data_IF_304890751992
#
_entry.id   IF_304890751992
#
_cell.length_a   1.000
_cell.length_b   1.000
_cell.length_c   1.000
_cell.angle_alpha   90.00
_cell.angle_beta   90.00
_cell.angle_gamma   90.00
#
_symmetry.space_group_name_H-M   'P 1'
#
loop_
_entity.id
_entity.type
_entity.pdbx_description
1 polymer ?
#
# COMPACT_ATOMS: atom_id res chain seq x y z
N UNK A 1 -2.25 -1.14 -0.01
CA UNK A 1 -1.03 0.07 -0.51
C UNK A 1 -1.01 1.48 0.66
N UNK A 2 -0.21 2.16 0.80
CA UNK A 2 -0.15 4.09 0.63
C UNK A 2 0.72 4.64 -0.02
N UNK A 3 -0.26 5.43 -0.17
CA UNK A 3 0.02 6.49 -0.76
C UNK A 3 0.44 8.01 0.49
N UNK A 4 2.07 8.18 0.25
CA UNK A 4 2.98 8.76 1.16
C UNK A 4 2.93 10.21 0.22
N UNK A 5 2.73 11.82 0.51
CA UNK A 5 3.41 12.58 0.17
C UNK A 5 3.70 13.38 0.73
N UNK A 6 5.13 13.92 0.20
CA UNK A 6 6.08 14.76 0.93
C UNK A 6 5.91 16.24 -0.16
N UNK A 7 6.71 17.20 1.66
CA UNK A 7 6.87 18.03 0.74
C UNK A 7 7.78 19.07 0.83
N UNK A 8 8.94 19.59 0.06
CA UNK A 8 9.93 20.05 0.71
C UNK A 8 9.66 21.63 1.70
N UNK A 9 10.20 21.19 2.51
CA UNK A 9 10.37 22.07 3.92
C UNK A 9 8.79 21.72 4.77
N UNK A 10 8.06 21.45 4.55
CA UNK A 10 6.79 20.93 5.03
C UNK A 10 6.56 19.36 5.73
N UNK A 11 7.23 18.68 5.30
CA UNK A 11 7.31 17.30 5.50
C UNK A 11 6.10 16.10 4.72
N UNK A 12 5.73 14.97 5.47
CA UNK A 12 4.57 14.69 5.39
C UNK A 12 3.47 15.57 5.32
N UNK A 13 3.04 15.61 3.87
CA UNK A 13 1.48 16.66 4.07
C UNK A 13 0.40 15.27 3.96
N UNK A 14 0.38 14.63 3.15
CA UNK A 14 -0.78 13.49 3.22
C UNK A 14 -0.37 11.77 3.75
N UNK A 15 -0.75 11.25 4.16
CA UNK A 15 -0.66 9.21 4.42
C UNK A 15 -2.35 9.11 3.88
N UNK A 16 -2.47 8.35 2.69
CA UNK A 16 -4.05 8.10 2.37
C UNK A 16 -3.73 6.41 1.67
N UNK A 17 -4.56 5.62 2.12
CA UNK A 17 -4.66 4.15 1.41
C UNK A 17 -5.13 4.16 0.43
N UNK A 18 -4.66 3.34 -1.04
CA UNK A 18 -5.08 3.53 -1.96
C UNK A 18 -6.45 2.64 -2.35
N UNK A 19 -7.10 3.53 -2.16
CA UNK A 19 -8.67 2.93 -2.29
C UNK A 19 -9.59 3.75 -2.66
N UNK A 20 -10.25 3.45 -3.58
CA UNK A 20 -11.56 4.96 -3.88
C UNK A 20 -13.06 3.82 -4.57
N UNK A 21 -14.00 4.75 -3.68
CA UNK A 21 -14.99 4.03 -4.15
C UNK A 21 -16.05 5.18 -4.79
N UNK A 22 -16.70 4.20 -5.80
CA UNK A 22 -17.54 5.02 -7.03
C UNK A 22 -18.97 4.19 -7.04
N UNK A 23 -19.52 5.01 -7.62
CA UNK A 23 -20.87 5.04 -7.75
C UNK A 23 -21.12 4.23 -9.58
N UNK A 24 -21.24 3.41 -8.98
CA UNK A 24 -21.49 2.09 -10.70
C UNK A 24 -22.62 2.94 -11.74
N UNK A 25 -23.88 3.08 -11.14
CA UNK A 25 -24.21 4.12 -11.85
C UNK A 25 -24.34 5.29 -12.90
N UNK A 26 -23.52 5.95 -11.93
CA UNK A 26 -22.98 7.30 -12.47
C UNK A 26 -21.82 7.63 -12.85
N UNK A 27 -21.11 6.58 -12.39
CA UNK A 27 -19.44 6.38 -12.74
C UNK A 27 -18.54 7.98 -11.75
N UNK A 28 -19.32 8.47 -10.44
CA UNK A 28 -19.10 9.53 -10.05
C UNK A 28 -18.17 9.07 -8.50
N UNK A 29 -16.94 9.67 -8.15
CA UNK A 29 -16.12 9.56 -7.25
C UNK A 29 -17.06 9.56 -5.99
N UNK A 30 -17.20 8.66 -5.28
CA UNK A 30 -17.94 9.12 -3.83
C UNK A 30 -16.68 9.13 -2.83
N UNK A 31 -16.29 8.90 -2.86
CA UNK A 31 -15.08 8.87 -1.36
C UNK A 31 -13.66 8.24 -1.89
N UNK A 32 -12.26 8.84 -1.09
CA UNK A 32 -11.21 8.47 -1.47
C UNK A 32 -10.62 8.26 -0.54
N UNK A 33 -9.32 7.34 0.13
CA UNK A 33 -8.40 6.83 0.87
C UNK A 33 -9.21 6.42 2.28
N UNK A 34 -8.85 7.10 2.98
CA UNK A 34 -9.30 6.45 4.77
C UNK A 34 -10.89 6.33 4.10
N UNK A 35 -11.52 7.43 3.97
CA UNK A 35 -12.80 7.31 3.99
C UNK A 35 -13.45 6.32 3.12
N UNK A 36 -13.03 6.12 2.00
CA UNK A 36 -13.14 4.45 1.27
C UNK A 36 -12.54 3.70 1.23
N UNK A 37 -11.58 3.53 2.50
CA UNK A 37 -11.28 2.40 3.33
C UNK A 37 -12.49 1.78 4.34
N UNK A 38 -13.16 3.04 5.07
CA UNK A 38 -13.87 2.40 6.09
C UNK A 38 -15.61 2.14 5.02
N UNK A 39 -15.56 2.50 3.70
CA UNK A 39 -16.83 1.98 3.15
C UNK A 39 -16.64 -0.15 2.81
N UNK A 40 -15.32 0.02 2.52
CA UNK A 40 -14.72 -1.29 2.08
C UNK A 40 -15.69 -2.46 2.89
N UNK A 41 -16.08 -3.42 2.22
CA UNK A 41 -17.00 -4.63 1.99
C UNK A 41 -18.21 -4.38 2.87
N UNK A 42 -18.79 -2.85 2.94
CA UNK A 42 -19.96 -2.65 3.72
C UNK A 42 -20.82 -1.41 2.40
N UNK A 43 -20.60 -1.59 1.75
CA UNK A 43 -21.26 -0.38 0.69
C UNK A 43 -22.60 -1.35 0.02
N UNK A 44 -23.69 -0.12 -0.19
CA UNK A 44 -24.58 -0.56 -1.08
C UNK A 44 -24.48 -1.13 -2.21
N UNK A 45 -25.01 -2.07 -3.40
CA UNK A 45 -25.11 -2.42 -4.31
C UNK A 45 -24.42 -1.59 -5.49
N UNK A 46 -24.94 -0.36 -5.85
CA UNK A 46 -24.65 0.85 -6.15
C UNK A 46 -23.10 1.43 -5.85
N UNK A 47 -23.15 1.14 -5.07
CA UNK A 47 -21.33 1.49 -4.76
C UNK A 47 -20.22 0.48 -4.35
N UNK A 48 -19.28 0.74 -5.41
CA UNK A 48 -17.86 -0.23 -4.83
C UNK A 48 -16.93 0.25 -4.49
N UNK A 49 -16.40 0.40 -3.46
CA UNK A 49 -14.57 0.42 -2.82
C UNK A 49 -13.96 -0.90 -3.41
N UNK A 50 -13.00 0.22 -3.95
CA UNK A 50 -12.04 -0.67 -4.67
C UNK A 50 -10.44 -0.35 -4.48
N UNK A 51 -9.67 -1.26 -4.65
CA UNK A 51 -8.45 -0.93 -5.03
C UNK A 51 -7.86 -0.70 -5.95
N UNK A 52 -7.29 0.60 -6.83
CA UNK A 52 -7.15 0.56 -8.32
C UNK A 52 -5.87 -0.16 -8.30
N UNK A 53 -5.05 -0.14 -7.50
CA UNK A 53 -3.42 -0.51 -7.20
C UNK A 53 -3.62 -2.16 -6.55
N UNK A 54 -3.05 -3.02 -7.24
CA UNK A 54 -3.14 -4.57 -6.36
C UNK A 54 -2.11 -5.40 -6.79
N UNK A 55 -1.44 -5.44 -5.77
CA UNK A 55 0.19 -6.41 -6.03
C UNK A 55 1.10 -5.46 -6.66
N UNK A 56 0.87 -3.93 -6.29
CA UNK A 56 2.14 -2.80 -7.15
C UNK A 56 1.81 -2.70 -8.80
N UNK A 57 0.51 -3.34 -9.10
CA UNK A 57 0.46 -2.82 -10.40
C UNK A 57 -1.32 -2.07 -10.59
N UNK A 58 -0.87 -1.14 -11.39
CA UNK A 58 -2.14 -0.93 -11.63
C UNK A 58 -3.58 -1.29 -12.39
N UNK A 59 -4.46 -2.26 -11.49
CA UNK A 59 -5.46 -3.04 -12.13
C UNK A 59 -6.54 -2.17 -12.82
N UNK A 60 -6.98 -0.94 -12.42
CA UNK A 60 -7.62 0.44 -13.51
C UNK A 60 -7.13 1.17 -12.74
N UNK A 61 -6.77 1.69 -14.29
CA UNK A 61 -5.91 2.98 -14.88
C UNK A 61 -6.73 4.25 -14.86
N UNK A 62 -8.02 4.22 -14.85
CA UNK A 62 -8.84 5.44 -14.74
C UNK A 62 -9.32 5.67 -13.50
N UNK A 63 -9.35 4.84 -12.53
CA UNK A 63 -9.93 5.24 -10.75
C UNK A 63 -8.08 5.59 -10.21
N UNK A 64 -7.28 4.95 -11.13
CA UNK A 64 -6.41 5.35 -10.37
C UNK A 64 -5.58 7.00 -10.95
N UNK A 65 -6.05 7.20 -11.72
CA UNK A 65 -6.25 9.04 -12.10
C UNK A 65 -6.39 9.73 -11.40
N UNK A 66 -8.22 9.06 -11.19
CA UNK A 66 -8.96 9.86 -10.19
C UNK A 66 -8.71 9.88 -9.21
N UNK A 67 -7.88 8.71 -8.65
CA UNK A 67 -7.66 8.48 -7.09
C UNK A 67 -6.76 9.72 -6.42
N UNK A 68 -5.67 9.74 -7.71
CA UNK A 68 -4.23 10.34 -7.43
C UNK A 68 -4.53 12.12 -7.94
N UNK A 69 -5.49 12.68 -8.98
CA UNK A 69 -5.95 13.79 -8.97
C UNK A 69 -6.92 14.16 -7.74
N UNK A 70 -7.44 13.50 -6.94
CA UNK A 70 -8.45 13.85 -5.65
C UNK A 70 -7.13 14.14 -4.24
N UNK A 71 -6.18 13.39 -4.33
CA UNK A 71 -5.14 13.52 -3.61
C UNK A 71 -4.55 14.32 -3.76
N UNK A 72 -4.01 14.93 -4.79
CA UNK A 72 -3.34 16.12 -5.35
C UNK A 72 -4.44 17.69 -5.25
N UNK A 73 -5.47 17.42 -5.57
CA UNK A 73 -6.85 18.76 -5.21
C UNK A 73 -6.41 18.98 -3.59
N UNK A 74 -6.38 18.11 -2.66
CA UNK A 74 -6.20 18.24 -1.82
C UNK A 74 -4.82 19.50 -1.23
N UNK A 75 -4.26 18.74 -2.06
CA UNK A 75 -3.08 19.16 -1.46
C UNK A 75 -2.87 20.77 -2.50
N UNK A 76 -3.03 20.90 -3.29
CA UNK A 76 -2.86 21.83 -4.35
C UNK A 76 -4.39 22.68 -4.32
N UNK A 77 -5.27 22.75 -3.32
CA UNK A 77 -6.19 23.73 -3.86
C UNK A 77 -6.11 24.78 -3.95
N UNK A 78 -5.23 25.50 -3.76
CA UNK A 78 -5.11 27.04 -4.28
C UNK A 78 -3.34 27.45 -4.60
N UNK A 79 -2.97 26.57 -5.06
CA UNK A 79 -1.25 26.86 -5.28
C UNK A 79 -1.28 27.77 -6.53
N UNK A 80 -0.92 28.83 -6.98
CA UNK A 80 -0.98 29.53 -8.19
C UNK A 80 0.64 29.03 -8.33
N UNK A 81 0.98 28.17 -9.40
CA UNK A 81 2.15 27.53 -9.92
C UNK A 81 1.66 26.22 -10.50
N UNK A 82 2.92 25.77 -11.71
CA UNK A 82 3.24 24.71 -11.99
C UNK A 82 4.03 23.53 -10.90
N UNK A 83 3.81 22.44 -9.68
CA UNK A 83 4.67 21.75 -8.84
C UNK A 83 5.55 20.83 -9.79
N UNK A 84 6.84 20.57 -9.03
CA UNK A 84 7.85 19.87 -9.97
C UNK A 84 7.25 18.90 -8.64
N UNK A 85 6.97 17.21 -9.72
CA UNK A 85 6.78 15.98 -8.49
C UNK A 85 7.94 15.04 -9.10
N UNK A 86 8.33 14.32 -8.07
CA UNK A 86 9.19 12.99 -8.02
C UNK A 86 7.97 12.24 -7.44
N UNK A 87 8.11 10.69 -8.45
CA UNK A 87 6.88 9.77 -8.29
C UNK A 87 7.33 8.45 -8.12
N UNK A 88 7.31 8.07 -7.17
CA UNK A 88 8.21 6.71 -6.89
C UNK A 88 7.23 5.50 -7.66
N UNK A 89 7.96 4.50 -8.04
CA UNK A 89 7.20 3.29 -9.00
C UNK A 89 8.37 2.24 -8.81
N UNK A 90 7.76 0.73 -8.47
CA UNK A 90 8.44 -0.10 -8.28
C UNK A 90 8.96 -0.87 -9.44
N UNK A 91 10.65 -1.38 -8.89
CA UNK A 91 11.34 -1.59 -10.15
C UNK A 91 11.16 -2.56 -11.27
N UNK A 92 9.90 -2.89 -10.69
CA UNK A 92 9.38 -3.89 -12.29
C UNK A 92 8.28 -3.65 -12.56
N UNK A 93 8.06 -2.16 -12.76
CA UNK A 93 7.05 -1.14 -13.67
C UNK A 93 7.22 -1.43 -15.35
N UNK A 94 5.90 -1.49 -15.88
CA UNK A 94 5.94 -1.51 -17.03
C UNK A 94 5.89 0.09 -17.89
N UNK A 95 6.58 0.28 -18.97
CA UNK A 95 6.38 1.42 -19.76
C UNK A 95 5.12 2.11 -19.83
N UNK A 96 4.02 1.37 -19.85
CA UNK A 96 2.37 1.69 -19.79
C UNK A 96 2.21 1.93 -18.59
N UNK A 97 2.56 1.65 -17.44
CA UNK A 97 2.10 2.07 -16.04
C UNK A 97 3.10 2.84 -15.74
N UNK A 98 4.07 3.70 -15.85
CA UNK A 98 4.89 4.32 -15.71
C UNK A 98 4.36 5.57 -16.89
N UNK A 99 3.91 5.78 -17.94
CA UNK A 99 3.30 6.73 -18.97
C UNK A 99 1.98 7.15 -17.78
N UNK A 100 1.32 5.98 -17.62
CA UNK A 100 0.29 6.28 -16.51
C UNK A 100 -0.10 6.81 -15.04
N UNK A 101 1.15 7.07 -15.01
CA UNK A 101 1.35 8.05 -13.54
C UNK A 101 2.15 8.95 -14.20
N UNK A 102 2.66 9.15 -15.37
CA UNK A 102 3.21 10.80 -15.34
C UNK A 102 1.63 10.98 -16.32
N UNK A 103 0.89 10.69 -16.50
CA UNK A 103 -0.47 11.10 -17.46
C UNK A 103 -1.02 11.68 -16.30
N UNK A 104 -1.29 11.33 -15.08
CA UNK A 104 -2.00 11.27 -14.26
C UNK A 104 -1.44 12.46 -13.50
N UNK A 105 -0.40 12.94 -13.11
CA UNK A 105 0.09 13.91 -12.57
C UNK A 105 0.24 15.05 -13.54
N UNK A 106 0.43 14.92 -14.96
CA UNK A 106 0.03 16.15 -15.99
C UNK A 106 -1.29 16.84 -16.09
N UNK A 107 -2.70 15.64 -15.72
CA UNK A 107 -3.48 16.27 -15.88
C UNK A 107 -3.92 16.78 -14.41
N UNK A 108 -3.06 16.91 -13.00
CA UNK A 108 -3.20 17.87 -12.25
C UNK A 108 -2.35 19.22 -12.27
N UNK A 109 -2.05 19.07 -13.46
CA UNK A 109 -0.80 20.29 -13.74
C UNK A 109 0.49 20.83 -12.99
N UNK A 110 0.78 19.23 -13.00
CA UNK A 110 2.42 19.46 -12.96
C UNK A 110 3.64 19.42 -14.07
N UNK A 111 4.49 20.49 -14.03
CA UNK A 111 4.94 20.91 -15.33
C UNK A 111 6.45 19.69 -15.17
N UNK A 112 6.84 19.57 -14.41
CA UNK A 112 8.33 18.95 -14.57
C UNK A 112 7.70 17.34 -13.53
N UNK A 113 7.96 16.22 -14.17
CA UNK A 113 7.70 15.09 -13.40
C UNK A 113 8.58 14.02 -13.92
N UNK A 114 9.20 13.60 -12.64
CA UNK A 114 10.18 12.90 -11.99
C UNK A 114 10.10 11.48 -12.13
N UNK A 115 10.20 9.89 -12.04
CA UNK A 115 10.01 8.69 -11.82
C UNK A 115 11.59 8.31 -11.22
N UNK A 116 10.92 8.39 -10.30
CA UNK A 116 12.40 7.55 -8.82
C UNK A 116 12.04 5.98 -9.04
N UNK A 117 12.53 4.78 -8.94
CA UNK A 117 12.09 3.72 -8.32
C UNK A 117 12.45 3.41 -6.98
N UNK A 118 11.44 2.57 -6.59
CA UNK A 118 11.33 2.85 -5.05
C UNK A 118 12.39 2.59 -4.43
N UNK A 119 13.38 1.19 -4.50
CA UNK A 119 14.88 0.66 -3.73
C UNK A 119 15.61 2.13 -3.86
N UNK A 120 15.56 2.76 -4.98
CA UNK A 120 16.99 4.26 -4.21
C UNK A 120 16.01 4.91 -3.95
N UNK A 121 14.96 5.46 -3.92
CA UNK A 121 14.23 6.08 -2.98
C UNK A 121 14.34 5.36 -1.41
N UNK A 122 13.68 4.80 -1.01
CA UNK A 122 14.40 4.27 0.11
C UNK A 122 15.58 3.89 0.28
N UNK A 123 17.06 3.51 -0.27
CA UNK A 123 18.25 3.71 0.25
C UNK A 123 18.32 4.99 0.64
N UNK A 124 18.14 6.10 0.11
CA UNK A 124 18.10 7.73 0.04
C UNK A 124 17.32 8.17 1.13
N UNK A 125 16.25 7.50 1.41
CA UNK A 125 15.36 8.29 2.28
C UNK A 125 15.84 7.68 4.16
N UNK A 126 16.86 6.56 3.89
CA UNK A 126 17.69 5.88 4.66
C UNK A 126 18.71 6.14 5.37
N UNK A 127 19.19 7.31 4.30
CA UNK A 127 20.53 8.07 4.39
C UNK A 127 22.15 7.47 4.15
N UNK A 128 21.71 6.10 2.67
CA UNK A 128 22.70 5.93 2.53
C UNK A 128 23.68 6.51 1.21
N UNK A 129 24.73 6.26 1.02
CA UNK A 129 25.24 7.48 0.04
C UNK A 129 25.64 5.97 -1.05
N UNK A 130 24.42 5.79 -1.94
CA UNK A 130 24.59 5.14 -2.62
C UNK A 130 25.44 5.54 -4.05
N UNK A 131 25.97 6.76 -4.21
CA UNK A 131 27.06 7.15 -5.12
C UNK A 131 28.89 6.34 -4.96
N UNK A 132 28.80 5.78 -3.82
CA UNK A 132 30.32 5.06 -3.79
C UNK A 132 30.42 3.33 -4.40
N UNK A 133 31.36 3.30 -4.48
CA UNK A 133 31.57 1.70 -5.36
C UNK A 133 31.75 0.28 -4.28
N UNK A 134 30.58 0.32 -3.62
CA UNK A 134 30.37 -0.61 -2.72
C UNK A 134 28.41 -1.09 -2.92
N UNK A 135 28.72 -2.20 -2.87
CA UNK A 135 26.60 -2.65 -3.23
C UNK A 135 26.12 -2.44 -1.65
N UNK A 136 25.50 -1.34 -2.22
CA UNK A 136 23.77 -1.46 -0.71
C UNK A 136 22.80 -2.32 -1.10
N UNK A 137 22.77 -2.87 -0.34
CA UNK A 137 21.40 -4.31 -0.40
C UNK A 137 19.92 -3.09 -0.19
N UNK A 138 18.87 -3.01 -0.60
CA UNK A 138 17.89 -2.32 -0.34
C UNK A 138 16.93 -3.73 -0.17
N UNK A 139 15.71 -3.95 0.88
CA UNK A 139 14.72 -4.74 1.18
C UNK A 139 13.08 -3.73 1.19
N UNK A 140 12.66 -3.75 0.32
CA UNK A 140 11.06 -2.56 0.77
C UNK A 140 10.02 -4.01 0.62
N UNK A 141 9.59 -3.93 2.10
CA UNK A 141 8.35 -4.75 2.07
C UNK A 141 6.85 -3.74 1.83
N UNK A 142 6.51 -3.83 0.98
CA UNK A 142 5.04 -2.90 0.93
C UNK A 142 3.96 -3.88 1.03
N UNK A 143 3.02 -3.48 0.85
CA UNK A 143 1.54 -4.01 0.91
C UNK A 143 1.70 -5.50 -0.48
N UNK A 144 1.28 -4.53 -1.28
CA UNK A 144 1.53 -6.06 -2.28
C UNK A 144 2.98 -6.38 -3.41
N UNK A 145 4.05 -5.66 -3.01
CA UNK A 145 5.26 -6.33 -3.38
C UNK A 145 6.52 -6.17 -2.31
N UNK A 146 7.55 -6.68 -2.56
CA UNK A 146 8.79 -7.03 -1.92
C UNK A 146 10.07 -6.18 -3.23
N UNK A 147 10.90 -5.44 -3.06
CA UNK A 147 11.48 -5.07 -3.86
C UNK A 147 12.30 -5.14 -3.34
N UNK A 148 13.76 -5.80 -3.66
CA UNK A 148 14.96 -6.32 -3.68
C UNK A 148 15.55 -5.83 -4.49
N UNK A 149 17.03 -5.13 -4.14
CA UNK A 149 17.57 -4.74 -4.89
C UNK A 149 19.45 -3.96 -4.19
N UNK A 150 20.07 -4.16 -5.40
CA UNK A 150 21.74 -4.08 -4.82
C UNK A 150 21.92 -2.56 -5.78
N UNK A 151 22.09 -1.36 -4.73
CA UNK A 151 22.76 -0.24 -5.67
C UNK A 151 24.35 -0.02 -5.27
N UNK A 152 24.77 0.26 -6.44
CA UNK A 152 25.80 0.99 -6.78
C UNK A 152 26.38 1.84 -7.56
N UNK A 153 27.41 2.88 -7.16
CA UNK A 153 27.34 4.32 -8.61
C UNK A 153 26.01 4.82 -8.99
N UNK A 154 25.20 4.90 -7.98
CA UNK A 154 23.93 6.15 -8.31
C UNK A 154 23.13 4.89 -8.94
N UNK A 155 23.09 3.67 -8.89
CA UNK A 155 21.66 3.14 -9.90
C UNK A 155 21.83 1.75 -8.90
N UNK A 156 21.24 1.11 -10.01
CA UNK A 156 20.46 0.19 -9.74
C UNK A 156 21.55 -1.09 -10.33
N UNK A 157 22.06 -2.27 -9.86
CA UNK A 157 22.72 -3.02 -10.48
C UNK A 157 22.02 -4.23 -10.63
N UNK A 158 21.10 -5.18 -9.92
CA UNK A 158 20.12 -5.95 -9.87
C UNK A 158 18.98 -5.69 -9.16
N UNK A 159 18.15 -5.88 -9.70
CA UNK A 159 16.75 -5.89 -8.55
C UNK A 159 16.18 -7.08 -9.16
N UNK A 160 15.03 -7.47 -8.01
CA UNK A 160 13.81 -8.10 -8.05
C UNK A 160 12.39 -7.84 -7.34
N UNK A 161 11.74 -8.07 -7.61
CA UNK A 161 9.94 -7.62 -7.23
C UNK A 161 9.87 -8.81 -6.90
N UNK A 162 9.10 -9.34 -5.67
CA UNK A 162 7.67 -10.38 -5.47
C UNK A 162 6.65 -9.94 -5.19
N UNK A 163 5.77 -10.80 -5.73
CA UNK A 163 4.25 -10.33 -5.25
C UNK A 163 3.88 -11.02 -4.37
N UNK A 164 4.84 -10.60 -2.89
CA UNK A 164 4.49 -11.73 -1.70
C UNK A 164 5.21 -10.57 -0.73
N UNK A 165 3.91 -9.77 -0.10
CA UNK A 165 4.28 -8.67 0.73
C UNK A 165 3.06 -8.51 1.96
N UNK A 166 2.91 -7.58 2.65
CA UNK A 166 1.73 -7.24 3.63
C UNK A 166 0.02 -8.00 3.41
N UNK A 167 -0.08 -7.78 2.11
CA UNK A 167 -1.62 -8.45 1.88
C UNK A 167 -0.80 -9.80 1.69
N UNK A 168 -0.39 -10.59 1.20
CA UNK A 168 -0.47 -11.63 1.44
C UNK A 168 0.12 -12.61 2.82
N UNK A 169 0.34 -11.77 3.50
CA UNK A 169 0.58 -11.90 4.89
C UNK A 169 -0.70 -11.93 5.52
N UNK A 170 -1.62 -11.14 5.27
CA UNK A 170 -3.15 -11.31 5.72
C UNK A 170 -3.62 -11.93 5.56
N UNK A 171 -3.67 -12.73 4.13
CA UNK A 171 -4.20 -13.53 3.32
C UNK A 171 -4.17 -15.18 4.33
N UNK A 172 -2.99 -15.42 4.28
CA UNK A 172 -2.19 -16.51 5.65
C UNK A 172 -2.55 -16.54 6.50
N UNK A 173 -3.08 -15.35 7.42
CA UNK A 173 -3.53 -15.11 8.54
C UNK A 173 -5.20 -15.31 8.59
N UNK A 174 -5.69 -14.97 7.42
CA UNK A 174 -7.29 -15.23 7.49
C UNK A 174 -7.72 -16.90 7.10
N UNK A 175 -6.47 -17.54 6.60
CA UNK A 175 -6.41 -18.99 6.28
C UNK A 175 -6.07 -19.53 7.38
N UNK A 176 -5.30 -19.18 8.18
CA UNK A 176 -5.04 -19.72 9.18
C UNK A 176 -6.19 -20.14 10.49
N UNK A 177 -6.97 -18.69 10.23
CA UNK A 177 -8.04 -18.41 11.34
C UNK A 177 -9.17 -19.51 11.15
N UNK A 178 -9.08 -19.47 9.73
CA UNK A 178 -10.41 -20.17 9.41
C UNK A 178 -10.20 -21.91 9.73
N UNK A 179 -8.88 -22.04 9.33
CA UNK A 179 -8.73 -23.30 9.35
C UNK A 179 -8.35 -24.35 10.45
N UNK A 180 -7.21 -23.52 11.75
CA UNK A 180 -7.19 -24.11 12.47
C UNK A 180 -8.09 -23.22 14.03
N UNK A 181 -8.65 -21.84 13.48
CA UNK A 181 -9.23 -21.56 15.29
C UNK A 181 -10.82 -22.40 14.84
N UNK A 182 -11.25 -22.46 13.38
CA UNK A 182 -12.50 -22.20 12.89
C UNK A 182 -13.23 -20.74 12.85
N UNK A 183 -12.59 -19.89 12.77
CA UNK A 183 -12.98 -18.50 12.67
C UNK A 183 -12.95 -17.66 11.48
N UNK A 184 -13.93 -16.80 10.56
CA UNK A 184 -13.86 -16.01 9.50
C UNK A 184 -13.44 -14.62 10.27
N UNK A 185 -12.45 -14.37 9.80
CA UNK A 185 -11.70 -12.90 9.79
C UNK A 185 -11.92 -12.12 8.23
N UNK A 186 -11.86 -10.70 8.66
CA UNK A 186 -11.21 -9.97 7.93
C UNK A 186 -10.46 -9.42 7.49
N UNK A 187 -10.23 -8.96 6.10
CA UNK A 187 -8.52 -8.17 5.98
C UNK A 187 -8.50 -7.53 7.16
N UNK A 188 -8.93 -6.37 7.98
CA UNK A 188 -8.44 -5.52 8.75
C UNK A 188 -8.32 -6.11 10.22
N UNK A 189 -9.30 -7.16 10.12
CA UNK A 189 -8.80 -7.72 11.46
C UNK A 189 -7.15 -8.85 11.35
N UNK A 190 -7.26 -9.14 10.33
CA UNK A 190 -5.94 -9.83 9.98
C UNK A 190 -4.77 -8.81 10.08
N UNK A 191 -4.82 -7.90 9.19
CA UNK A 191 -3.77 -6.26 9.50
C UNK A 191 -3.52 -6.12 11.01
N UNK A 192 -4.60 -6.16 11.51
CA UNK A 192 -4.63 -5.98 12.88
C UNK A 192 -3.98 -6.81 13.39
N UNK A 193 -3.88 -7.63 13.60
CA UNK A 193 -3.53 -9.64 14.24
C UNK A 193 -2.16 -8.96 13.98
N UNK A 194 -1.68 -8.90 12.56
CA UNK A 194 0.07 -9.03 12.05
C UNK A 194 0.47 -7.71 12.85
N UNK A 195 -0.14 -6.75 12.89
CA UNK A 195 0.57 -5.68 13.84
C UNK A 195 0.72 -5.63 14.95
N UNK A 196 0.00 -6.18 15.65
CA UNK A 196 -0.15 -6.23 17.29
C UNK A 196 0.57 -7.51 17.54
N UNK A 197 0.63 -8.62 16.88
CA UNK A 197 1.44 -10.03 17.59
C UNK A 197 2.27 -10.57 16.38
N UNK A 198 2.34 -10.01 15.06
CA UNK A 198 2.92 -10.87 14.03
C UNK A 198 4.56 -10.43 14.66
N UNK A 199 5.06 -11.54 14.73
CA UNK A 199 7.03 -11.51 14.64
C UNK A 199 7.95 -12.35 13.21
N UNK A 200 9.32 -11.97 13.37
CA UNK A 200 10.11 -13.18 12.66
C UNK A 200 10.88 -13.61 13.27
N UNK A 201 10.88 -13.13 14.60
CA UNK A 201 12.06 -14.22 15.60
C UNK A 201 11.36 -14.46 16.62
N UNK A 202 11.40 -15.49 17.56
CA UNK A 202 11.11 -15.83 18.70
C UNK A 202 11.33 -14.65 19.82
N UNK A 203 9.63 -14.17 19.88
CA UNK A 203 9.88 -13.42 21.40
C UNK A 203 10.49 -14.28 22.64
N UNK A 204 10.72 -13.03 23.81
CA UNK A 204 11.10 -14.23 25.14
C UNK A 204 9.29 -13.88 25.76
N UNK A 205 9.15 -12.83 25.60
CA UNK A 205 7.39 -12.78 26.01
C UNK A 205 6.12 -12.70 24.58
N UNK A 206 5.53 -13.86 25.42
CA UNK A 206 4.30 -14.15 24.72
C UNK A 206 3.14 -12.52 24.66
N UNK A 207 2.97 -11.98 23.47
CA UNK A 207 1.56 -11.29 23.01
C UNK A 207 0.57 -11.55 22.58
N UNK A 208 -0.39 -10.97 23.38
CA UNK A 208 -2.03 -11.87 22.71
C UNK A 208 -2.56 -10.84 22.27
N UNK A 209 -3.48 -11.20 21.56
CA UNK A 209 -4.62 -10.13 20.86
C UNK A 209 -5.73 -10.49 20.59
N UNK A 210 -7.11 -10.01 20.83
CA UNK A 210 -8.33 -10.40 20.81
C UNK A 210 -8.85 -9.98 19.51
N UNK A 211 -9.13 -11.28 19.03
CA UNK A 211 -9.86 -11.19 17.60
C UNK A 211 -11.25 -11.70 17.64
N UNK A 212 -11.73 -10.92 16.57
CA UNK A 212 -13.96 -10.75 16.23
C UNK A 212 -13.51 -11.47 15.39
N UNK A 213 -14.57 -12.51 15.40
CA UNK A 213 -14.64 -13.22 13.83
C UNK A 213 -16.23 -13.85 13.46
N UNK A 214 -16.73 -14.50 12.95
CA UNK A 214 -18.11 -15.31 12.72
C UNK A 214 -17.22 -16.91 12.82
N UNK A 215 -17.70 -17.39 13.72
CA UNK A 215 -17.99 -19.02 13.86
C UNK A 215 -17.87 -20.02 12.83
N UNK A 216 -17.25 -21.09 12.39
CA UNK A 216 -17.53 -21.45 10.87
C UNK A 216 -18.47 -22.33 11.57
N UNK A 217 -18.60 -23.20 13.01
CA UNK A 217 -19.54 -23.91 13.35
C UNK A 217 -20.79 -23.78 13.95
N UNK A 218 -21.36 -22.01 14.39
CA UNK A 218 -22.53 -21.64 14.73
C UNK A 218 -22.81 -20.89 14.16
N UNK A 219 -21.86 -19.98 13.14
CA UNK A 219 -22.33 -18.50 12.68
C UNK A 219 -22.62 -17.62 13.09
N UNK A 220 -22.01 -17.78 14.96
CA UNK A 220 -22.33 -16.55 15.60
C UNK A 220 -20.91 -15.43 15.30
N UNK A 221 -21.38 -14.32 16.16
CA UNK A 221 -20.13 -13.54 16.18
C UNK A 221 -19.27 -14.06 17.53
N UNK A 222 -18.03 -14.20 17.52
CA UNK A 222 -17.26 -15.12 18.62
C UNK A 222 -15.47 -14.12 18.59
N UNK A 223 -15.32 -14.40 20.11
CA UNK A 223 -14.20 -13.26 20.39
C UNK A 223 -12.60 -14.53 20.46
N UNK A 224 -11.78 -14.82 20.01
CA UNK A 224 -10.35 -15.18 20.25
C UNK A 224 -9.73 -14.64 20.81
N UNK A 225 -8.77 -15.01 22.07
CA UNK A 225 -7.60 -14.32 22.39
C UNK A 225 -6.26 -15.27 21.94
N UNK A 226 -5.64 -14.44 21.01
CA UNK A 226 -4.22 -15.39 20.35
C UNK A 226 -2.95 -15.10 21.12
N UNK A 227 -2.41 -16.34 20.86
CA UNK A 227 -0.59 -15.91 21.72
C UNK A 227 -0.18 -15.69 20.18
N UNK A 228 1.20 -14.86 20.67
CA UNK A 228 1.66 -14.99 19.28
C UNK A 228 2.63 -16.27 19.36
N UNK A 229 2.19 -16.74 17.86
CA UNK A 229 2.75 -17.83 17.47
C UNK A 229 3.98 -17.36 16.14
N UNK A 230 5.43 -18.27 16.61
CA UNK A 230 6.33 -18.32 16.37
C UNK A 230 6.70 -18.53 14.77
N UNK A 231 5.65 -19.17 14.31
CA UNK A 231 5.72 -19.34 12.28
C UNK A 231 4.47 -19.05 11.94
N UNK A 232 4.42 -17.79 11.74
CA UNK A 232 3.46 -17.13 10.35
C UNK A 232 4.02 -16.74 9.59
#
# INVERSE_FOLDING_TARGET
ATVLVYIKNKGIVLREPTVIAVNTKTNEVCAVGKDALAMLGRTPPHIQAVRPLIDGVISNLTLTQEMIKHFFSKIFSRTIGHPRIMMCVPSGVTDVEQRAVIEAARDVGAKDIYIIEEPVAAALGAGFDISRPHGTMVVDIGGGTTDIAVLSLGGIVVSRSLKIAGDEFNEAIIRYMRKEMGMIIGPRTAERIKMEIGGVIPRSNELLCKAKGISVLSVSYTHLTLPTTPYV
#
